data_IF_352450288843
#
_entry.id   IF_352450288843
#
_cell.length_a   1.000
_cell.length_b   1.000
_cell.length_c   1.000
_cell.angle_alpha   90.00
_cell.angle_beta   90.00
_cell.angle_gamma   90.00
#
_symmetry.space_group_name_H-M   'P 1'
#
loop_
_entity.id
_entity.type
_entity.pdbx_description
1 polymer ?
#
# COMPACT_ATOMS: atom_id res chain seq x y z
N UNK A 1 17.72 21.31 20.24
CA UNK A 1 18.46 20.93 19.43
C UNK A 1 17.37 20.58 18.16
N UNK A 2 17.60 20.98 17.15
CA UNK A 2 17.12 20.27 15.72
C UNK A 2 17.44 19.02 15.22
N UNK A 3 16.51 18.36 15.42
CA UNK A 3 17.12 17.12 14.55
C UNK A 3 18.17 16.87 13.19
N UNK A 4 19.25 16.59 13.37
CA UNK A 4 19.88 16.73 12.28
C UNK A 4 19.06 14.88 11.00
N UNK A 5 18.85 15.73 10.28
CA UNK A 5 18.97 14.71 9.12
C UNK A 5 19.76 13.50 8.93
N UNK A 6 19.45 12.22 9.17
CA UNK A 6 20.48 11.05 8.89
C UNK A 6 20.45 11.57 7.59
N UNK A 7 21.90 11.06 6.74
CA UNK A 7 22.46 11.03 6.07
C UNK A 7 21.93 9.98 4.86
N UNK A 8 21.33 8.98 5.68
CA UNK A 8 20.75 8.33 4.69
C UNK A 8 19.55 8.66 4.28
N UNK A 9 18.39 9.19 5.37
CA UNK A 9 17.27 9.67 5.25
C UNK A 9 17.38 10.90 4.39
N UNK A 10 17.70 11.80 4.02
CA UNK A 10 18.21 12.79 2.87
C UNK A 10 18.35 11.90 1.52
N UNK A 11 19.18 11.14 1.68
CA UNK A 11 19.48 10.30 0.21
C UNK A 11 18.33 9.97 -0.18
N UNK A 12 17.42 9.03 0.44
CA UNK A 12 16.14 8.02 0.25
C UNK A 12 14.88 9.58 -0.41
N UNK A 13 14.59 10.60 0.67
CA UNK A 13 13.71 11.93 0.23
C UNK A 13 14.11 12.37 -1.39
N UNK A 14 15.70 12.67 -1.58
CA UNK A 14 16.08 12.87 -2.70
C UNK A 14 15.62 12.02 -3.48
N UNK A 15 16.14 10.73 -3.94
CA UNK A 15 15.72 9.57 -4.48
C UNK A 15 14.48 9.62 -4.92
N UNK A 16 13.08 9.77 -4.18
CA UNK A 16 12.19 10.03 -4.25
C UNK A 16 11.61 11.02 -5.16
N UNK A 17 12.12 12.68 -4.80
CA UNK A 17 11.57 13.54 -5.07
C UNK A 17 12.53 13.55 -6.84
N UNK A 18 13.32 13.29 -7.02
CA UNK A 18 14.33 12.91 -8.40
C UNK A 18 13.16 12.32 -9.14
N UNK A 19 12.84 11.21 -8.93
CA UNK A 19 11.58 10.33 -9.52
C UNK A 19 10.63 11.03 -9.78
N UNK A 20 9.84 11.73 -8.85
CA UNK A 20 8.80 12.62 -9.11
C UNK A 20 8.19 13.39 -9.78
N UNK A 21 9.75 14.09 -9.60
CA UNK A 21 10.33 15.28 -11.06
C UNK A 21 10.83 15.18 -12.30
N UNK A 22 10.51 13.22 -12.49
CA UNK A 22 10.54 13.35 -13.70
C UNK A 22 12.68 13.01 -14.30
N UNK A 23 12.99 13.34 -13.11
CA UNK A 23 14.85 13.87 -13.35
C UNK A 23 15.45 12.21 -13.49
N UNK A 24 15.02 11.34 -12.99
CA UNK A 24 15.32 9.62 -12.97
C UNK A 24 13.95 8.87 -13.15
N UNK A 25 14.78 7.54 -14.00
CA UNK A 25 13.62 6.77 -14.13
C UNK A 25 13.14 5.76 -12.81
N UNK A 26 11.65 5.46 -12.77
CA UNK A 26 11.53 4.42 -12.17
C UNK A 26 12.32 3.43 -11.44
N UNK A 27 13.49 2.97 -12.20
CA UNK A 27 14.42 1.76 -11.89
C UNK A 27 15.71 2.17 -11.36
N UNK A 28 15.76 3.67 -12.05
CA UNK A 28 17.09 4.46 -11.22
C UNK A 28 16.92 4.41 -9.85
N UNK A 29 15.36 5.08 -9.85
CA UNK A 29 14.73 5.48 -8.11
C UNK A 29 14.90 3.80 -7.15
N UNK A 30 14.63 2.88 -7.97
CA UNK A 30 14.54 1.73 -7.18
C UNK A 30 16.01 0.86 -6.79
N UNK A 31 17.35 1.34 -7.22
CA UNK A 31 18.02 0.98 -7.89
C UNK A 31 18.91 1.68 -6.17
N UNK A 32 18.45 3.00 -6.45
CA UNK A 32 19.20 4.17 -5.48
C UNK A 32 18.33 3.31 -4.25
N UNK A 33 17.04 3.33 -3.68
CA UNK A 33 16.40 2.80 -2.61
C UNK A 33 17.32 2.05 -1.93
N UNK A 34 17.40 0.82 -3.14
CA UNK A 34 17.92 -0.61 -2.48
C UNK A 34 19.62 -0.13 -1.90
N UNK A 35 20.17 0.41 -2.42
CA UNK A 35 21.37 0.85 -2.13
C UNK A 35 21.20 1.82 -0.82
N UNK A 36 20.59 2.52 -0.47
CA UNK A 36 20.10 3.64 0.64
C UNK A 36 20.17 2.28 1.87
N UNK A 37 18.88 1.37 1.46
CA UNK A 37 18.48 -0.03 2.65
C UNK A 37 19.75 -0.92 3.19
N UNK A 38 20.33 -1.25 1.76
CA UNK A 38 21.88 -1.99 1.85
C UNK A 38 22.60 -1.16 3.16
N UNK A 39 22.83 -0.35 3.47
CA UNK A 39 23.64 0.55 4.13
C UNK A 39 23.82 -0.23 5.65
N UNK A 40 22.24 -0.42 5.87
CA UNK A 40 21.53 -0.81 7.43
C UNK A 40 21.36 -2.38 7.49
N UNK A 41 20.17 -2.86 6.69
CA UNK A 41 20.13 -4.39 6.06
C UNK A 41 20.29 -4.32 5.08
N UNK A 42 20.55 -5.65 5.06
CA UNK A 42 20.81 -6.36 3.88
C UNK A 42 19.49 -6.80 3.18
N UNK A 43 18.96 -6.28 1.66
CA UNK A 43 17.25 -6.57 1.44
C UNK A 43 17.17 -8.20 1.20
N UNK A 44 18.25 -9.05 1.40
CA UNK A 44 18.37 -10.69 0.95
C UNK A 44 18.07 -10.88 2.79
N UNK A 45 18.33 -10.19 3.38
CA UNK A 45 17.53 -10.83 5.18
C UNK A 45 16.11 -10.61 5.03
N UNK A 46 16.02 -9.10 4.74
CA UNK A 46 14.53 -9.23 4.83
C UNK A 46 13.66 -9.87 4.12
N UNK A 47 13.66 -10.16 2.49
CA UNK A 47 13.16 -11.52 1.91
C UNK A 47 13.23 -12.83 2.22
N UNK A 48 14.35 -13.26 3.24
CA UNK A 48 13.82 -14.13 4.38
C UNK A 48 12.81 -14.31 5.28
N UNK A 49 12.55 -13.19 5.56
CA UNK A 49 11.37 -13.18 6.62
C UNK A 49 12.27 -13.50 8.07
N UNK A 50 13.87 -13.52 7.71
CA UNK A 50 13.87 -13.92 9.13
C UNK A 50 14.06 -12.94 10.28
N UNK A 51 13.56 -12.70 11.68
CA UNK A 51 14.14 -12.23 12.56
C UNK A 51 14.42 -10.75 12.59
N UNK A 52 14.54 -9.85 11.87
CA UNK A 52 15.73 -8.78 12.14
C UNK A 52 14.16 -7.91 12.59
N UNK A 53 14.73 -6.88 13.27
CA UNK A 53 13.71 -5.96 13.54
C UNK A 53 14.34 -4.45 12.25
N UNK A 54 13.58 -4.04 11.91
CA UNK A 54 13.70 -3.23 10.97
C UNK A 54 12.98 -1.65 12.13
N UNK A 55 13.89 -0.88 11.73
CA UNK A 55 13.28 0.28 12.16
C UNK A 55 12.53 0.80 11.45
N UNK A 56 11.61 2.00 11.88
CA UNK A 56 10.44 2.52 11.01
C UNK A 56 11.05 2.71 10.03
N UNK A 57 12.17 3.89 9.90
CA UNK A 57 12.70 4.05 8.62
C UNK A 57 13.33 2.82 7.51
N UNK A 58 13.69 1.75 8.29
CA UNK A 58 14.19 0.93 7.37
C UNK A 58 12.70 0.18 6.70
N UNK A 59 11.42 0.02 7.11
CA UNK A 59 10.19 -0.21 7.09
C UNK A 59 9.66 0.89 5.75
N UNK A 60 10.07 1.88 5.91
CA UNK A 60 9.22 2.99 4.59
C UNK A 60 10.91 2.83 3.47
N UNK A 61 11.98 2.35 3.88
CA UNK A 61 12.66 2.43 2.30
C UNK A 61 11.52 1.08 2.10
N UNK A 62 11.98 -0.10 2.54
CA UNK A 62 11.37 -1.26 1.89
C UNK A 62 10.13 -1.56 1.86
N UNK A 63 9.12 -0.51 2.06
CA UNK A 63 7.98 0.00 1.55
C UNK A 63 8.04 0.40 0.10
N UNK A 64 8.51 1.42 0.03
CA UNK A 64 9.35 1.95 -1.29
C UNK A 64 9.70 0.93 -2.21
N UNK A 65 10.88 0.19 -1.77
CA UNK A 65 11.55 -0.75 -2.95
C UNK A 65 10.32 -1.76 -3.13
N UNK A 66 9.61 -2.35 -2.55
CA UNK A 66 8.72 -3.17 -2.88
C UNK A 66 7.29 -2.55 -3.78
N UNK A 67 6.90 -1.34 -3.42
CA UNK A 67 5.76 -0.58 -4.22
C UNK A 67 6.89 -0.50 -5.82
N UNK A 68 7.71 0.12 -5.52
CA UNK A 68 8.44 0.21 -7.21
C UNK A 68 8.90 -1.05 -7.80
N UNK A 69 9.11 -2.20 -7.37
CA UNK A 69 9.71 -3.38 -7.76
C UNK A 69 8.63 -4.02 -8.97
N UNK A 70 8.98 -4.80 -9.80
CA UNK A 70 8.36 -5.14 -10.86
C UNK A 70 8.41 -6.84 -10.83
N UNK A 71 7.31 -7.28 -11.67
CA UNK A 71 7.53 -8.91 -12.04
C UNK A 71 7.63 -9.85 -10.89
N UNK A 72 8.56 -10.92 -10.67
CA UNK A 72 8.80 -11.58 -9.76
C UNK A 72 9.59 -10.91 -8.52
N UNK A 73 9.92 -10.14 -8.71
CA UNK A 73 10.77 -9.27 -7.32
C UNK A 73 9.27 -8.66 -6.75
N UNK A 74 8.62 -8.37 -7.79
CA UNK A 74 7.34 -7.72 -6.61
C UNK A 74 6.84 -8.70 -5.70
N UNK A 75 6.73 -9.39 -6.13
CA UNK A 75 6.27 -10.83 -5.57
C UNK A 75 6.62 -10.61 -4.48
N UNK A 76 8.08 -11.80 -4.57
CA UNK A 76 9.12 -11.95 -3.11
C UNK A 76 8.66 -10.46 -2.11
N UNK A 77 8.40 -9.12 -2.73
CA UNK A 77 8.98 -8.47 -1.53
C UNK A 77 7.45 -8.38 -0.96
N UNK A 78 6.54 -8.26 -1.62
CA UNK A 78 5.26 -8.35 -1.37
C UNK A 78 4.63 -9.14 -0.05
N UNK A 79 5.00 -10.80 -0.83
CA UNK A 79 5.16 -11.77 0.51
C UNK A 79 6.03 -11.35 1.85
N UNK A 80 7.31 -11.04 1.39
CA UNK A 80 7.61 -10.32 2.20
C UNK A 80 7.44 -9.51 3.39
N UNK A 81 6.90 -8.32 2.63
CA UNK A 81 6.17 -7.25 3.76
C UNK A 81 4.58 -7.90 3.95
N UNK A 82 4.28 -8.71 4.00
CA UNK A 82 3.14 -9.43 4.34
C UNK A 82 3.48 -10.44 5.48
N UNK A 83 4.62 -10.87 5.46
CA UNK A 83 5.18 -11.47 6.50
C UNK A 83 5.52 -10.81 7.80
N UNK A 84 6.75 -9.59 7.69
CA UNK A 84 6.65 -8.46 8.09
C UNK A 84 5.41 -8.06 8.96
N UNK A 85 4.78 -7.55 8.31
CA UNK A 85 3.37 -7.13 8.94
C UNK A 85 2.42 -7.84 10.08
N UNK A 86 2.71 -9.55 9.68
CA UNK A 86 2.09 -10.30 10.33
C UNK A 86 3.10 -10.68 11.89
N UNK A 87 4.16 -10.24 12.25
CA UNK A 87 5.20 -10.39 13.07
C UNK A 87 4.75 -9.73 13.72
N UNK A 88 5.14 -7.75 13.37
CA UNK A 88 4.94 -6.78 14.23
C UNK A 88 3.78 -7.04 14.84
N UNK A 89 2.42 -7.36 14.10
CA UNK A 89 1.05 -7.17 14.73
C UNK A 89 1.07 -8.44 16.00
N UNK A 90 1.53 -9.42 15.91
CA UNK A 90 1.67 -10.48 16.85
C UNK A 90 3.11 -10.54 18.13
N UNK A 91 3.92 -9.86 17.61
CA UNK A 91 4.68 -9.57 18.87
C UNK A 91 4.39 -8.33 19.51
N UNK A 92 4.80 -7.34 19.04
CA UNK A 92 4.48 -5.85 19.95
C UNK A 92 2.61 -5.09 20.20
N UNK A 93 1.80 -6.00 19.70
CA UNK A 93 0.64 -5.60 20.12
C UNK A 93 0.44 -4.14 19.03
N UNK A 94 -0.22 -3.41 19.02
CA UNK A 94 -0.71 -2.34 18.14
C UNK A 94 0.41 -1.11 18.74
N UNK A 95 1.61 -1.64 18.77
CA UNK A 95 2.91 -0.35 19.19
C UNK A 95 4.05 0.57 18.10
N UNK A 96 4.28 -0.04 17.15
CA UNK A 96 4.72 0.30 15.95
C UNK A 96 3.97 1.88 15.28
N UNK A 97 4.83 2.36 15.12
CA UNK A 97 3.81 3.15 13.69
C UNK A 97 2.64 2.56 12.91
N UNK A 98 1.64 2.71 13.57
CA UNK A 98 0.22 1.83 12.66
C UNK A 98 0.68 2.59 11.06
N UNK A 99 0.65 3.78 11.10
CA UNK A 99 0.54 4.08 9.86
C UNK A 99 1.65 3.89 8.46
N UNK A 100 2.50 3.30 8.91
CA UNK A 100 3.50 2.07 8.01
C UNK A 100 2.98 0.63 7.92
N UNK A 101 2.60 0.08 8.90
CA UNK A 101 2.23 -0.82 9.09
C UNK A 101 1.01 -1.21 7.59
N UNK A 102 -0.48 0.27 7.87
CA UNK A 102 -1.46 0.25 7.33
C UNK A 102 -1.25 0.49 5.88
N UNK A 103 -0.14 1.46 5.82
CA UNK A 103 0.47 1.13 4.33
C UNK A 103 1.08 0.18 3.42
N UNK A 104 1.63 -0.42 4.26
CA UNK A 104 2.00 -2.26 3.37
C UNK A 104 1.48 -3.20 3.58
N UNK A 105 0.38 -2.95 4.61
CA UNK A 105 -0.92 -3.93 4.25
C UNK A 105 -1.96 -3.50 3.33
N UNK A 106 -2.04 -2.59 3.01
CA UNK A 106 -2.86 -1.90 2.25
C UNK A 106 -2.39 -2.44 0.38
N UNK A 107 -1.04 -2.03 0.41
CA UNK A 107 -0.31 -1.87 -0.67
C UNK A 107 -0.31 -3.98 -1.10
N UNK A 108 0.44 -4.54 -0.45
CA UNK A 108 -0.16 -6.25 0.13
C UNK A 108 -1.72 -6.32 -0.48
N UNK A 109 -2.70 -6.02 -0.13
CA UNK A 109 -4.08 -5.84 -0.64
C UNK A 109 -4.25 -5.80 -2.30
N UNK A 110 -3.85 -4.07 -2.49
CA UNK A 110 -3.82 -4.10 -3.81
C UNK A 110 -2.84 -5.33 -5.14
N UNK A 111 -1.99 -5.36 -4.65
CA UNK A 111 -1.06 -6.29 -5.16
C UNK A 111 -1.63 -7.32 -5.92
N UNK A 112 -2.43 -8.43 -4.38
CA UNK A 112 -3.11 -9.46 -4.53
C UNK A 112 -4.23 -9.53 -5.27
N UNK A 113 -5.26 -8.29 -5.15
CA UNK A 113 -5.99 -8.05 -6.15
C UNK A 113 -5.41 -7.84 -7.66
N UNK A 114 -4.79 -6.64 -7.80
CA UNK A 114 -3.68 -7.19 -9.63
C UNK A 114 -3.49 -8.39 -9.79
N UNK A 115 -3.30 -9.34 -8.70
CA UNK A 115 -2.70 -10.90 -9.53
C UNK A 115 -3.69 -11.85 -9.11
N UNK A 116 -5.38 -11.33 -9.21
CA UNK A 116 -6.33 -12.34 -9.29
C UNK A 116 -6.22 -13.03 -7.96
N UNK A 117 -5.82 -12.69 -7.24
CA UNK A 117 -6.06 -13.31 -5.91
C UNK A 117 -6.83 -12.53 -4.79
N UNK A 118 -7.95 -12.24 -4.88
CA UNK A 118 -9.07 -11.42 -4.47
C UNK A 118 -9.74 -11.84 -3.76
N UNK A 119 -9.22 -13.56 -2.84
CA UNK A 119 -10.06 -13.60 -1.66
C UNK A 119 -8.85 -13.61 -0.49
N UNK A 120 -7.48 -13.06 -1.25
CA UNK A 120 -6.11 -12.88 0.11
C UNK A 120 -6.55 -11.22 -0.20
N UNK A 121 -6.40 -10.25 -0.97
CA UNK A 121 -6.51 -8.99 -1.22
C UNK A 121 -7.90 -8.72 0.36
N UNK A 122 -9.12 -9.26 0.09
CA UNK A 122 -9.89 -9.32 1.03
C UNK A 122 -9.84 -9.08 2.09
N UNK A 123 -9.21 -10.81 2.52
CA UNK A 123 -9.23 -10.78 4.14
C UNK A 123 -8.04 -9.93 4.25
N UNK A 124 -7.34 -9.24 4.12
CA UNK A 124 -6.08 -8.27 4.12
C UNK A 124 -6.96 -6.89 4.42
N UNK A 125 -7.91 -6.56 3.53
CA UNK A 125 -8.53 -5.41 3.32
C UNK A 125 -9.62 -5.11 4.80
N UNK A 126 -10.35 -6.53 5.07
CA UNK A 126 -11.60 -6.83 5.69
C UNK A 126 -10.68 -6.30 7.20
N UNK A 127 -9.12 -7.29 7.50
CA UNK A 127 -8.11 -6.45 8.57
C UNK A 127 -8.60 -5.54 9.13
N UNK A 128 -7.64 -4.99 7.74
CA UNK A 128 -7.59 -3.17 8.02
C UNK A 128 -8.62 -2.53 8.39
N UNK A 129 -9.85 -2.91 7.69
CA UNK A 129 -10.93 -2.00 7.46
C UNK A 129 -11.76 -2.18 9.81
N UNK A 130 -11.30 -3.86 10.00
CA UNK A 130 -11.61 -3.82 11.02
C UNK A 130 -10.88 -3.28 11.71
N UNK A 131 -9.59 -2.96 11.74
CA UNK A 131 -8.81 -2.42 12.52
C UNK A 131 -8.61 -1.15 13.07
N UNK A 132 -9.07 -0.61 11.68
CA UNK A 132 -9.38 1.35 11.35
C UNK A 132 -10.45 1.51 12.49
N UNK A 133 -11.82 0.74 12.03
CA UNK A 133 -13.18 1.00 12.96
C UNK A 133 -13.11 0.86 14.35
N UNK A 134 -11.93 -0.05 15.28
CA UNK A 134 -11.89 -0.93 16.17
C UNK A 134 -11.31 0.55 16.96
N UNK A 135 -10.02 1.04 16.30
CA UNK A 135 -9.10 1.75 16.98
C UNK A 135 -9.91 3.53 16.02
N UNK A 136 -10.55 3.70 15.80
CA UNK A 136 -11.32 5.18 15.75
C UNK A 136 -10.11 5.98 14.39
N UNK A 137 -9.62 5.40 13.59
CA UNK A 137 -8.95 5.82 12.67
C UNK A 137 -9.60 5.62 11.17
N UNK A 138 -9.32 6.36 10.21
CA UNK A 138 -9.88 6.58 9.29
C UNK A 138 -9.34 6.37 7.78
N UNK A 139 -7.72 6.78 7.98
CA UNK A 139 -6.54 6.81 6.66
C UNK A 139 -6.32 5.66 6.38
N UNK A 140 -6.56 4.65 6.28
CA UNK A 140 -6.71 3.99 5.10
C UNK A 140 -7.77 3.22 4.67
N UNK A 141 -9.16 3.76 5.23
CA UNK A 141 -10.47 3.31 5.35
C UNK A 141 -10.96 2.80 3.99
N UNK A 142 -11.01 4.48 3.01
CA UNK A 142 -11.47 4.27 2.16
C UNK A 142 -10.43 3.56 0.90
N UNK A 143 -9.39 3.53 0.81
CA UNK A 143 -8.55 2.57 0.17
C UNK A 143 -8.81 1.04 0.32
N UNK A 144 -9.08 0.46 1.51
CA UNK A 144 -8.95 -0.82 1.45
C UNK A 144 -10.46 -1.11 1.33
N UNK A 145 -11.51 -0.01 1.64
CA UNK A 145 -13.30 -0.45 0.75
C UNK A 145 -12.81 -0.77 -0.69
N UNK A 146 -12.05 0.44 -1.45
CA UNK A 146 -11.62 0.56 -2.41
C UNK A 146 -11.79 -0.71 -3.51
N UNK A 147 -10.27 -1.35 -2.53
CA UNK A 147 -9.57 -2.67 -3.16
C UNK A 147 -10.48 -3.59 -2.45
N UNK A 148 -11.67 -3.86 -2.22
CA UNK A 148 -12.82 -4.56 -1.98
C UNK A 148 -13.46 -4.76 -3.42
N UNK A 149 -13.98 -3.25 -3.28
CA UNK A 149 -15.19 -2.97 -4.15
C UNK A 149 -13.95 -3.33 -5.95
N UNK A 150 -12.76 -3.33 -5.98
CA UNK A 150 -12.13 -3.33 -6.98
C UNK A 150 -12.19 -4.77 -7.31
N UNK A 151 -11.89 -5.70 -6.51
CA UNK A 151 -11.87 -6.92 -6.26
C UNK A 151 -13.13 -7.66 -7.03
N UNK A 152 -14.31 -7.45 -6.30
CA UNK A 152 -15.75 -7.62 -6.69
C UNK A 152 -16.35 -7.73 -7.95
N UNK A 153 -15.57 -6.06 -8.49
CA UNK A 153 -15.69 -5.62 -9.87
C UNK A 153 -15.04 -6.70 -11.10
N UNK A 154 -13.93 -7.29 -10.87
CA UNK A 154 -12.62 -7.73 -11.79
C UNK A 154 -13.45 -9.60 -11.19
N UNK A 155 -14.11 -9.96 -10.12
CA UNK A 155 -14.77 -11.49 -10.56
C UNK A 155 -15.88 -11.56 -10.90
N UNK A 156 -16.62 -10.48 -11.24
CA UNK A 156 -17.91 -10.30 -12.24
C UNK A 156 -17.52 -10.02 -13.72
N UNK A 157 -16.49 -9.47 -14.10
CA UNK A 157 -16.10 -9.44 -15.30
C UNK A 157 -15.36 -11.02 -15.75
N UNK A 158 -14.57 -11.43 -14.78
CA UNK A 158 -13.99 -12.57 -15.43
C UNK A 158 -15.23 -14.32 -15.32
N UNK A 159 -16.34 -13.81 -14.51
CA UNK A 159 -17.34 -14.79 -14.79
C UNK A 159 -17.93 -14.36 -15.86
N UNK A 160 -17.92 -13.46 -16.64
CA UNK A 160 -18.83 -12.66 -17.79
C UNK A 160 -20.04 -12.32 -17.03
N UNK A 161 -20.15 -11.87 -15.89
CA UNK A 161 -21.56 -11.06 -15.58
C UNK A 161 -21.45 -9.63 -15.76
N UNK A 162 -22.54 -9.40 -15.38
CA UNK A 162 -22.88 -8.04 -15.90
C UNK A 162 -22.93 -6.94 -14.21
N UNK A 163 -22.14 -6.11 -14.23
CA UNK A 163 -21.40 -5.11 -13.16
C UNK A 163 -22.83 -4.43 -12.68
N UNK A 164 -23.29 -4.33 -11.17
CA UNK A 164 -24.21 -3.75 -11.08
C UNK A 164 -23.89 -2.38 -10.68
N UNK A 165 -24.00 -1.50 -12.09
CA UNK A 165 -23.49 -0.01 -11.67
C UNK A 165 -24.14 1.03 -10.76
N UNK A 166 -25.47 0.12 -10.22
CA UNK A 166 -26.00 1.24 -9.03
C UNK A 166 -25.00 0.62 -7.94
N UNK A 167 -25.18 0.18 -7.60
CA UNK A 167 -23.74 -0.86 -5.84
C UNK A 167 -22.26 -0.01 -6.40
N UNK A 168 -21.85 -0.14 -7.87
CA UNK A 168 -20.60 0.28 -7.62
C UNK A 168 -20.57 1.89 -7.90
N UNK A 169 -21.76 2.42 -8.57
CA UNK A 169 -21.69 4.00 -8.32
C UNK A 169 -21.85 4.20 -6.48
N UNK A 170 -22.48 3.62 -5.94
CA UNK A 170 -23.08 3.51 -4.27
C UNK A 170 -21.60 3.32 -3.14
N UNK A 171 -20.87 2.72 -3.65
CA UNK A 171 -20.21 2.58 -2.83
C UNK A 171 -18.61 3.41 -3.42
N UNK A 172 -18.28 3.61 -4.55
CA UNK A 172 -17.51 5.20 -4.64
C UNK A 172 -17.80 5.88 -4.40
N UNK A 173 -18.98 6.42 -3.61
CA UNK A 173 -19.40 7.41 -3.10
C UNK A 173 -19.59 7.17 -1.99
N UNK A 174 -19.21 6.30 -1.26
CA UNK A 174 -18.58 6.32 0.58
C UNK A 174 -17.07 6.67 0.57
N UNK A 175 -15.93 5.75 -0.45
CA UNK A 175 -14.94 6.36 -0.81
C UNK A 175 -14.83 7.46 -1.24
N UNK A 176 -15.34 8.51 -1.82
CA UNK A 176 -15.05 9.83 -2.13
C UNK A 176 -15.28 10.25 -0.89
N UNK A 177 -16.72 10.44 0.06
CA UNK A 177 -16.84 11.07 1.49
C UNK A 177 -15.89 10.63 2.39
N UNK A 178 -15.35 9.46 2.64
CA UNK A 178 -14.29 9.09 3.24
C UNK A 178 -12.70 9.79 2.69
N UNK A 179 -12.54 9.58 1.62
CA UNK A 179 -11.52 10.82 1.46
C UNK A 179 -11.69 11.85 1.70
N UNK A 180 -12.42 12.40 1.16
CA UNK A 180 -13.09 13.78 1.68
C UNK A 180 -12.67 14.41 3.11
N UNK A 181 -13.15 13.69 4.04
CA UNK A 181 -13.39 14.21 5.70
C UNK A 181 -11.85 13.30 6.05
N UNK A 182 -10.27 12.55 5.57
CA UNK A 182 -9.40 12.29 5.80
C UNK A 182 -8.57 13.83 4.85
N UNK A 183 -9.22 14.54 3.99
CA UNK A 183 -8.75 15.39 3.33
C UNK A 183 -7.37 14.99 2.19
N UNK A 184 -7.10 13.71 1.58
CA UNK A 184 -7.04 13.01 0.67
C UNK A 184 -7.43 12.90 -0.33
N UNK A 185 -6.86 14.70 -1.07
CA UNK A 185 -7.32 15.16 -2.66
C UNK A 185 -7.33 14.06 -3.53
N UNK A 186 -5.52 13.49 -3.82
CA UNK A 186 -5.98 12.67 -5.28
C UNK A 186 -6.54 11.18 -4.76
N UNK A 187 -6.75 10.92 -3.61
CA UNK A 187 -7.81 10.03 -3.67
C UNK A 187 -9.48 10.04 -4.19
N UNK A 188 -9.85 11.65 -3.49
CA UNK A 188 -10.87 11.42 -3.94
C UNK A 188 -10.99 11.99 -5.54
N UNK A 189 -10.05 12.52 -6.03
CA UNK A 189 -9.68 12.75 -7.48
C UNK A 189 -9.84 11.48 -8.30
N UNK A 190 -9.35 10.90 -7.76
CA UNK A 190 -9.61 9.34 -8.38
C UNK A 190 -10.90 8.52 -8.37
N UNK A 191 -11.50 8.20 -7.62
CA UNK A 191 -12.94 7.89 -6.96
C UNK A 191 -14.55 8.93 -7.95
N UNK A 192 -13.56 10.00 -7.89
CA UNK A 192 -14.90 10.95 -8.69
C UNK A 192 -14.75 10.66 -9.79
N UNK A 193 -13.52 10.23 -10.84
CA UNK A 193 -13.01 9.73 -12.08
C UNK A 193 -13.55 8.62 -12.27
N UNK A 194 -13.56 7.67 -11.65
CA UNK A 194 -13.90 6.32 -11.58
C UNK A 194 -15.42 6.11 -11.41
N UNK A 195 -16.42 7.14 -10.43
CA UNK A 195 -17.61 6.82 -10.46
C UNK A 195 -18.33 7.67 -11.91
N UNK A 196 -17.58 8.74 -12.78
CA UNK A 196 -17.78 9.56 -13.68
C UNK A 196 -17.90 8.46 -14.57
N UNK A 197 -17.02 7.52 -14.96
CA UNK A 197 -16.72 6.29 -15.99
C UNK A 197 -18.06 5.57 -15.64
N UNK A 198 -18.25 4.64 -14.85
CA UNK A 198 -19.32 4.10 -14.45
C UNK A 198 -20.67 4.27 -15.19
N UNK A 199 -20.96 5.75 -14.59
CA UNK A 199 -22.01 6.95 -15.04
C UNK A 199 -22.27 6.54 -16.55
N UNK A 200 -21.47 6.64 -17.42
CA UNK A 200 -21.08 6.92 -19.06
C UNK A 200 -21.13 5.51 -19.71
N UNK A 201 -21.29 4.32 -19.37
CA UNK A 201 -21.25 2.69 -19.71
C UNK A 201 -22.79 2.49 -19.24
#
# INVERSE_FOLDING_TARGET
MEPTMNRQEIAFLNSLYLWHTERITKQECLISLKEILEKTVPLEKIRQAKEEYLSDGELIYFYNIADKAEGEEKADLMESAHAICKRLVSENGIGTDISIYELMMDSVASYYGNAGKYDRSDEISDKIIKEDLVLRRMTMLHESIYNKLWNHSERIKESGGEEDKKFLYEELEKCIRLAELCKEIFSEEFYTKKQKEVSKK
#
